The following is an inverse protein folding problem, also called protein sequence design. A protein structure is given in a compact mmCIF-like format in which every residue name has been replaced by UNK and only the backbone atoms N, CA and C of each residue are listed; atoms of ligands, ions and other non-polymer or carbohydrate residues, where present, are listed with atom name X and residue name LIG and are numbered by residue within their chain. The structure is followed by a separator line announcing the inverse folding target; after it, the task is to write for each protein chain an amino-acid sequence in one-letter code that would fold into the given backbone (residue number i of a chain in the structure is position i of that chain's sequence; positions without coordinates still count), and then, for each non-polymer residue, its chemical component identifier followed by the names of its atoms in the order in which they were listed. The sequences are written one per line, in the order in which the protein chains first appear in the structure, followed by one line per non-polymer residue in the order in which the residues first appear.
data_IF_593403091073
#
_entry.id   IF_593403091073
#
_cell.length_a   1.000
_cell.length_b   1.000
_cell.length_c   1.000
_cell.angle_alpha   90.00
_cell.angle_beta   90.00
_cell.angle_gamma   90.00
#
_symmetry.space_group_name_H-M   'P 1'
#
loop_
_entity.id
_entity.type
_entity.pdbx_description
1 polymer ?
#
# COMPACT_ATOMS: atom_id res chain seq x y z
N UNK A 1 -14.21 -15.45 -30.61
CA UNK A 1 -13.28 -16.47 -29.78
C UNK A 1 -12.45 -15.63 -28.61
N UNK A 2 -13.18 -13.99 -28.95
CA UNK A 2 -12.33 -13.17 -28.62
C UNK A 2 -13.01 -12.68 -27.03
N UNK A 3 -14.26 -13.17 -26.88
CA UNK A 3 -14.55 -13.17 -26.06
C UNK A 3 -13.70 -13.91 -24.17
N UNK A 4 -13.20 -15.00 -24.36
CA UNK A 4 -12.85 -15.50 -23.26
C UNK A 4 -11.37 -15.05 -22.84
N UNK A 5 -10.72 -14.54 -23.79
CA UNK A 5 -9.35 -13.74 -23.70
C UNK A 5 -9.56 -12.63 -22.69
N UNK A 6 -10.85 -11.46 -23.06
CA UNK A 6 -10.79 -10.55 -22.27
C UNK A 6 -11.18 -11.32 -21.01
N UNK A 7 -11.80 -12.12 -20.66
CA UNK A 7 -12.60 -12.69 -19.38
C UNK A 7 -11.26 -13.15 -18.77
N UNK A 8 -10.24 -13.58 -19.01
CA UNK A 8 -9.04 -14.10 -18.31
C UNK A 8 -8.04 -13.14 -17.96
N UNK A 9 -7.90 -11.98 -18.65
CA UNK A 9 -7.13 -10.77 -18.99
C UNK A 9 -7.87 -9.90 -17.66
N UNK A 10 -8.80 -10.24 -17.60
CA UNK A 10 -9.77 -9.18 -16.79
C UNK A 10 -9.76 -9.67 -15.32
N UNK A 11 -9.56 -11.09 -15.44
CA UNK A 11 -9.57 -12.03 -13.90
C UNK A 11 -8.13 -11.94 -13.19
N UNK A 12 -6.84 -12.21 -14.08
CA UNK A 12 -6.03 -12.21 -13.99
C UNK A 12 -5.41 -10.41 -13.42
N UNK A 13 -5.88 -9.23 -13.78
CA UNK A 13 -6.04 -8.14 -13.20
C UNK A 13 -6.53 -7.92 -12.30
N UNK A 14 -7.45 -8.36 -11.76
CA UNK A 14 -8.39 -8.42 -10.39
C UNK A 14 -7.67 -9.19 -9.43
N UNK A 15 -7.13 -10.17 -9.78
CA UNK A 15 -6.62 -11.54 -9.17
C UNK A 15 -4.98 -10.87 -8.50
N UNK A 16 -4.41 -9.83 -9.41
CA UNK A 16 -2.70 -9.37 -9.01
C UNK A 16 -3.35 -8.45 -7.95
N UNK A 17 -4.49 -7.30 -8.25
CA UNK A 17 -4.94 -6.50 -7.23
C UNK A 17 -5.24 -6.61 -5.84
N UNK A 18 -5.83 -7.77 -5.89
CA UNK A 18 -6.29 -8.89 -4.31
C UNK A 18 -5.14 -9.42 -3.57
N UNK A 19 -4.16 -9.78 -4.31
CA UNK A 19 -2.91 -9.94 -3.92
C UNK A 19 -2.09 -8.85 -3.56
N UNK A 20 -1.72 -8.13 -3.87
CA UNK A 20 -0.91 -6.56 -3.76
C UNK A 20 -2.14 -6.08 -2.35
N UNK A 21 -3.19 -5.78 -2.64
CA UNK A 21 -4.40 -5.64 -1.23
C UNK A 21 -3.75 -6.06 -0.28
N UNK A 22 -3.55 -7.52 -0.34
CA UNK A 22 -3.34 -8.67 0.60
C UNK A 22 -2.11 -8.44 1.48
N UNK A 23 -1.15 -8.25 0.71
CA UNK A 23 0.34 -8.03 1.05
C UNK A 23 0.37 -6.46 1.92
N UNK A 24 -0.64 -5.80 1.44
CA UNK A 24 -0.29 -4.46 1.94
C UNK A 24 -1.12 -4.38 3.34
N UNK A 25 -2.18 -5.22 3.54
CA UNK A 25 -2.99 -5.38 4.76
C UNK A 25 -1.71 -6.07 5.97
N UNK A 26 -1.28 -6.83 5.24
CA UNK A 26 -0.77 -7.91 5.94
C UNK A 26 0.76 -7.03 6.72
N UNK A 27 1.65 -6.63 6.09
CA UNK A 27 2.31 -5.19 6.55
C UNK A 27 1.93 -4.37 7.55
N UNK A 28 0.78 -3.97 7.56
CA UNK A 28 0.06 -2.64 7.96
C UNK A 28 -0.47 -3.83 9.67
N UNK A 29 -1.19 -4.89 9.28
CA UNK A 29 -1.32 -5.43 10.41
C UNK A 29 -0.29 -5.70 11.31
N UNK A 30 0.99 -6.19 11.02
CA UNK A 30 2.49 -6.33 11.38
C UNK A 30 2.80 -5.42 12.50
N UNK A 31 2.79 -3.69 11.64
CA UNK A 31 2.92 -2.28 12.29
C UNK A 31 2.07 -2.12 13.40
N UNK A 32 0.26 -2.43 13.27
CA UNK A 32 -0.37 -2.11 14.09
C UNK A 32 -0.01 -3.09 15.74
N UNK A 33 0.08 -4.42 15.07
CA UNK A 33 0.55 -5.56 16.32
C UNK A 33 1.55 -4.92 17.11
N UNK A 34 3.02 -4.58 16.18
CA UNK A 34 4.12 -4.22 17.11
C UNK A 34 3.99 -2.58 17.99
N UNK A 35 3.31 -1.85 17.29
CA UNK A 35 2.65 -0.76 17.55
C UNK A 35 1.85 -1.01 18.91
N UNK A 36 0.93 -1.28 19.65
CA UNK A 36 0.03 -2.09 20.35
C UNK A 36 1.03 -2.70 21.47
N UNK A 37 1.74 -3.64 21.03
CA UNK A 37 3.01 -4.48 21.94
C UNK A 37 3.54 -3.22 22.87
N UNK A 38 4.41 -2.68 21.63
CA UNK A 38 5.13 -1.29 22.29
C UNK A 38 4.66 -0.77 23.23
N UNK A 39 3.09 -0.04 22.87
CA UNK A 39 2.57 1.05 23.42
C UNK A 39 1.97 0.45 24.60
N UNK A 40 1.68 -1.37 25.30
CA UNK A 40 0.88 -1.87 26.41
C UNK A 40 2.56 -1.75 27.14
N UNK A 41 3.52 -2.60 26.60
CA UNK A 41 4.86 -2.67 28.09
C UNK A 41 5.14 -1.71 28.03
N UNK A 42 4.89 -0.59 27.59
CA UNK A 42 5.38 1.15 27.67
C UNK A 42 4.64 1.28 29.06
N UNK A 43 2.95 0.85 28.67
CA UNK A 43 2.34 1.20 30.11
C UNK A 43 2.51 0.69 30.87
N UNK A 44 2.52 -0.61 30.70
CA UNK A 44 3.01 -1.41 32.70
C UNK A 44 4.01 -0.67 32.91
N UNK A 45 5.49 -0.68 32.24
CA UNK A 45 6.38 0.18 33.00
C UNK A 45 6.33 1.48 33.37
N UNK A 46 5.07 2.63 33.07
CA UNK A 46 5.65 4.01 33.57
C UNK A 46 3.79 4.62 33.97
N UNK A 47 3.20 3.63 33.63
CA UNK A 47 1.74 3.85 34.48
C UNK A 47 1.32 4.92 33.60
N UNK A 48 1.54 5.44 32.59
CA UNK A 48 1.03 6.66 31.84
C UNK A 48 1.24 6.50 30.19
N UNK A 49 0.27 6.46 29.70
CA UNK A 49 -0.52 6.46 27.99
C UNK A 49 0.65 7.83 27.84
N UNK A 50 1.76 7.96 27.56
CA UNK A 50 2.08 8.75 26.60
C UNK A 50 2.48 8.67 25.37
N UNK A 51 1.79 9.16 24.25
CA UNK A 51 1.54 8.60 22.50
C UNK A 51 2.69 9.75 22.28
N UNK A 52 2.89 11.06 22.98
CA UNK A 52 4.11 11.49 22.36
C UNK A 52 5.09 12.02 22.94
N UNK A 53 5.30 10.81 24.06
CA UNK A 53 7.07 11.09 24.34
C UNK A 53 7.90 11.00 22.96
N UNK A 54 8.87 12.15 22.69
CA UNK A 54 10.11 12.15 21.70
C UNK A 54 11.24 11.62 21.89
N UNK A 55 10.99 10.18 22.44
CA UNK A 55 11.83 8.75 22.98
C UNK A 55 12.43 8.71 20.99
N UNK A 56 13.47 8.03 21.07
CA UNK A 56 13.84 8.30 19.20
C UNK A 56 13.25 6.73 18.70
N UNK A 57 12.62 5.89 19.92
CA UNK A 57 11.58 4.47 19.70
C UNK A 57 10.20 5.05 18.66
N UNK A 58 9.55 6.27 19.49
CA UNK A 58 8.62 6.65 19.08
C UNK A 58 8.82 7.40 17.62
N UNK A 59 9.87 8.06 17.35
CA UNK A 59 9.96 8.82 16.00
C UNK A 59 10.04 7.62 14.66
N UNK A 60 10.65 6.64 15.27
CA UNK A 60 10.97 5.36 13.99
C UNK A 60 9.51 5.02 13.70
N UNK A 61 8.20 4.41 14.70
CA UNK A 61 6.73 4.58 14.11
C UNK A 61 6.42 5.51 13.21
N UNK A 62 6.24 7.14 13.80
CA UNK A 62 6.19 7.87 12.53
C UNK A 62 6.57 7.82 11.59
N UNK A 63 7.95 7.73 11.19
CA UNK A 63 8.65 7.31 9.49
C UNK A 63 7.52 6.41 9.10
N UNK A 64 8.05 5.19 9.88
CA UNK A 64 7.63 3.47 9.25
C UNK A 64 5.66 3.99 9.33
N UNK A 65 4.94 4.97 9.87
CA UNK A 65 3.60 5.45 9.87
C UNK A 65 3.70 5.83 8.14
N UNK A 66 4.45 6.27 8.02
CA UNK A 66 4.26 7.55 6.72
C UNK A 66 4.66 6.63 5.83
N UNK A 67 5.26 6.26 5.78
CA UNK A 67 5.82 5.04 4.65
C UNK A 67 4.42 4.32 4.39
N UNK A 68 4.30 3.55 5.38
CA UNK A 68 2.74 2.91 4.99
C UNK A 68 1.76 3.84 4.48
N UNK A 69 1.35 5.23 4.96
CA UNK A 69 0.15 5.83 4.50
C UNK A 69 1.12 5.79 3.18
N UNK A 70 1.92 6.00 2.63
CA UNK A 70 1.87 6.62 0.77
C UNK A 70 1.70 5.57 0.21
N UNK A 71 2.32 4.05 0.71
CA UNK A 71 2.17 2.87 0.23
C UNK A 71 0.35 2.63 -0.27
N UNK A 72 -0.21 3.31 1.10
CA UNK A 72 -1.61 3.07 1.39
C UNK A 72 -2.39 4.37 0.44
N UNK A 73 -2.01 5.21 0.19
CA UNK A 73 -2.07 6.18 -1.07
C UNK A 73 -2.03 6.62 -2.08
N UNK A 74 -1.26 5.69 -2.52
CA UNK A 74 -1.16 4.67 -4.06
C UNK A 74 -1.36 3.42 -3.87
N UNK A 75 -2.20 2.90 -3.25
CA UNK A 75 -3.22 1.59 -3.76
C UNK A 75 -4.41 1.75 -3.70
N UNK A 76 -4.66 2.96 -2.89
CA UNK A 76 -6.34 3.01 -3.07
C UNK A 76 -6.32 4.62 -4.07
N UNK A 77 -5.95 5.40 -3.82
CA UNK A 77 -5.82 6.65 -4.94
C UNK A 77 -5.55 6.71 -6.14
N UNK A 78 -4.46 5.93 -6.36
CA UNK A 78 -3.58 5.85 -7.73
C UNK A 78 -4.37 4.32 -8.60
N UNK A 79 -5.72 4.37 -7.91
CA UNK A 79 -6.18 2.70 -8.48
C UNK A 79 -7.17 2.59 -9.66
N UNK A 80 -6.11 1.92 -10.60
CA UNK A 80 -6.60 1.65 -11.99
C UNK A 80 -6.49 2.96 -13.01
N UNK A 81 -7.11 4.20 -12.56
CA UNK A 81 -7.47 5.01 -13.43
C UNK A 81 -6.38 5.96 -14.20
N UNK A 82 -5.47 6.06 -13.40
CA UNK A 82 -3.84 6.23 -13.92
C UNK A 82 -2.96 4.98 -13.80
N UNK A 83 -2.83 4.04 -13.88
CA UNK A 83 -1.92 3.32 -14.27
C UNK A 83 -2.82 2.69 -15.78
N UNK A 84 -3.99 2.39 -15.65
CA UNK A 84 -4.38 2.09 -17.50
C UNK A 84 -3.95 3.50 -18.34
N UNK A 85 -4.46 4.49 -17.89
CA UNK A 85 -3.45 6.08 -18.40
C UNK A 85 -2.06 6.06 -18.46
N UNK A 86 -1.14 5.60 -17.69
CA UNK A 86 0.39 5.11 -18.40
C UNK A 86 0.27 4.02 -19.35
N UNK A 87 0.02 2.74 -19.12
CA UNK A 87 0.48 1.90 -19.94
C UNK A 87 -0.51 2.13 -21.35
N UNK A 88 -1.97 3.26 -21.50
CA UNK A 88 -2.14 3.83 -22.78
C UNK A 88 -1.29 4.71 -23.34
N UNK A 89 -0.73 6.15 -22.04
CA UNK A 89 0.44 6.46 -22.99
C UNK A 89 1.61 6.06 -23.57
N UNK A 90 1.97 4.83 -22.81
CA UNK A 90 3.33 4.62 -23.33
C UNK A 90 2.96 3.75 -24.29
N UNK A 91 1.69 2.60 -24.27
CA UNK A 91 1.83 2.01 -25.72
C UNK A 91 1.31 3.42 -27.02
N UNK A 92 0.35 4.30 -27.27
CA UNK A 92 0.33 5.39 -27.93
C UNK A 92 1.58 6.12 -28.44
N UNK A 93 2.69 5.99 -27.42
CA UNK A 93 3.87 6.78 -27.73
C UNK A 93 4.61 5.65 -28.54
N UNK A 94 4.54 4.67 -28.15
CA UNK A 94 5.03 3.57 -28.94
C UNK A 94 4.67 3.44 -30.44
N UNK A 95 3.03 3.74 -30.70
CA UNK A 95 2.18 3.90 -32.56
C UNK A 95 2.57 4.97 -32.90
N UNK A 96 2.59 6.34 -31.91
CA UNK A 96 2.72 7.53 -32.11
C UNK A 96 3.99 7.90 -32.87
N UNK A 97 5.61 6.75 -32.55
CA UNK A 97 6.66 6.67 -33.03
C UNK A 97 6.51 6.02 -34.55
N UNK A 98 6.21 6.58 -35.45
CA UNK A 98 6.35 6.31 -37.16
C UNK A 98 6.29 7.78 -37.26
N UNK A 99 8.25 8.34 -37.50
CA UNK A 99 8.83 8.85 -38.86
C UNK A 99 9.81 9.05 -38.36
#
# INVERSE_FOLDING_TARGET
MENLTDNETDYSIAKERVNQMKKFYASVFIYILLFAIYSFHRYYKTGEITFLDYNGFSVIFWIWGIVLATKAFKIFFFNHSWERKMIDRELNKEHDGKF
#
